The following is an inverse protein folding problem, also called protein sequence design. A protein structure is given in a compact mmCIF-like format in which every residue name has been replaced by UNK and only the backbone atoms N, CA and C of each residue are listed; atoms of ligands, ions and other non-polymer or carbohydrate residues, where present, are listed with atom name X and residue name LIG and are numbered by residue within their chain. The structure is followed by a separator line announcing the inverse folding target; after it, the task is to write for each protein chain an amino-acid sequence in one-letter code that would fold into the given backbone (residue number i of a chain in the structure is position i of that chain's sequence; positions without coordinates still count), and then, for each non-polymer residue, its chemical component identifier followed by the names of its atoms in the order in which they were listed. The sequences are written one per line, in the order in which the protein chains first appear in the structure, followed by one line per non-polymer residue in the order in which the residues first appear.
data_IF_000079098482
#
_entry.id   IF_000079098482
#
_cell.length_a   1.000
_cell.length_b   1.000
_cell.length_c   1.000
_cell.angle_alpha   90.00
_cell.angle_beta   90.00
_cell.angle_gamma   90.00
#
_symmetry.space_group_name_H-M   'P 1'
#
loop_
_entity.id
_entity.type
_entity.pdbx_description
1 polymer ?
#
# COMPACT_ATOMS: atom_id res chain seq x y z
N UNK A 1 -13.83 20.76 7.50
CA UNK A 1 -14.59 20.69 8.85
C UNK A 1 -13.11 19.88 10.50
N UNK A 2 -12.86 21.20 11.15
CA UNK A 2 -11.95 20.81 12.39
C UNK A 2 -13.18 20.35 13.47
N UNK A 3 -12.63 18.87 13.94
CA UNK A 3 -12.97 18.84 15.14
C UNK A 3 -12.26 18.97 16.37
N UNK A 4 -12.39 19.95 17.45
CA UNK A 4 -11.89 20.34 18.67
C UNK A 4 -12.55 19.91 19.49
N UNK A 5 -10.92 19.16 20.49
CA UNK A 5 -11.19 18.48 21.65
C UNK A 5 -12.38 17.10 21.53
N UNK A 6 -12.47 16.63 20.60
CA UNK A 6 -13.40 15.45 20.18
C UNK A 6 -12.37 14.54 21.05
N UNK A 7 -13.71 13.95 21.99
CA UNK A 7 -13.47 12.74 22.93
C UNK A 7 -13.03 11.52 21.80
N UNK A 8 -12.57 10.25 22.74
CA UNK A 8 -12.26 9.01 21.85
C UNK A 8 -13.49 8.17 21.11
N UNK A 9 -14.41 8.18 21.56
CA UNK A 9 -15.76 8.00 20.45
C UNK A 9 -16.19 8.11 19.82
N UNK A 10 -15.78 9.72 19.73
CA UNK A 10 -16.85 11.03 18.90
C UNK A 10 -15.76 10.84 17.70
N UNK A 11 -14.12 10.52 17.98
CA UNK A 11 -13.59 10.03 17.26
C UNK A 11 -14.18 9.34 16.35
N UNK A 12 -13.98 7.88 16.73
CA UNK A 12 -14.56 6.46 16.22
C UNK A 12 -15.66 7.16 15.26
N UNK A 13 -16.81 7.14 16.11
CA UNK A 13 -17.93 7.84 15.55
C UNK A 13 -17.79 9.11 13.97
N UNK A 14 -17.18 9.97 14.03
CA UNK A 14 -16.85 10.47 12.71
C UNK A 14 -16.21 9.69 11.81
N UNK A 15 -15.27 8.49 12.00
CA UNK A 15 -14.73 7.84 10.94
C UNK A 15 -15.67 6.92 10.41
N UNK A 16 -16.29 6.44 11.32
CA UNK A 16 -17.46 5.75 10.83
C UNK A 16 -18.93 6.19 9.82
N UNK A 17 -19.02 7.55 10.36
CA UNK A 17 -19.66 8.38 9.36
C UNK A 17 -19.62 8.63 8.03
N UNK A 18 -18.11 8.63 7.96
CA UNK A 18 -17.21 9.76 6.63
C UNK A 18 -17.31 7.81 6.29
N UNK A 19 -16.84 6.66 6.41
CA UNK A 19 -17.20 5.36 6.03
C UNK A 19 -18.00 5.07 5.33
N UNK A 20 -19.46 5.75 6.28
CA UNK A 20 -20.83 5.52 5.58
C UNK A 20 -21.58 5.79 4.38
N UNK A 21 -20.65 6.94 4.50
CA UNK A 21 -20.57 7.71 2.91
C UNK A 21 -19.68 7.29 1.86
N UNK A 22 -19.20 5.94 2.12
CA UNK A 22 -18.64 5.60 0.67
C UNK A 22 -16.89 6.28 0.75
N UNK A 23 -16.96 6.69 1.96
CA UNK A 23 -14.90 7.19 1.79
C UNK A 23 -14.16 6.39 2.93
N UNK A 24 -13.23 6.29 2.08
CA UNK A 24 -12.02 5.47 2.75
C UNK A 24 -11.13 6.20 3.64
N UNK A 25 -11.28 6.29 4.90
CA UNK A 25 -10.56 6.78 5.55
C UNK A 25 -9.13 6.50 6.48
N UNK A 26 -8.42 7.67 6.77
CA UNK A 26 -6.95 7.11 7.07
C UNK A 26 -6.92 7.70 8.38
N UNK A 27 -6.64 7.32 9.53
CA UNK A 27 -6.02 7.76 10.85
C UNK A 27 -4.80 7.56 10.98
N UNK A 28 -4.34 8.86 11.85
CA UNK A 28 -2.86 9.07 12.31
C UNK A 28 -3.36 9.26 13.78
N UNK A 29 -2.70 8.61 15.01
CA UNK A 29 -2.88 8.59 16.04
C UNK A 29 -1.88 8.46 16.71
N UNK A 30 -1.41 8.71 17.77
CA UNK A 30 -0.51 8.56 18.30
C UNK A 30 -0.38 7.82 20.10
N UNK A 31 -1.64 7.97 20.55
CA UNK A 31 -2.16 7.88 21.99
C UNK A 31 -3.01 6.66 22.32
N UNK A 32 -3.42 6.28 23.52
CA UNK A 32 -3.80 4.94 23.73
C UNK A 32 -5.71 5.55 23.69
N UNK A 33 -5.82 6.98 23.76
CA UNK A 33 -6.88 7.66 23.44
C UNK A 33 -7.73 7.50 21.89
N UNK A 34 -6.81 7.18 20.91
CA UNK A 34 -6.84 7.33 19.57
C UNK A 34 -7.27 5.77 18.83
N UNK A 35 -6.63 4.82 19.91
CA UNK A 35 -6.99 3.51 19.27
C UNK A 35 -8.71 3.34 19.50
N UNK A 36 -10.03 3.85 19.62
CA UNK A 36 -10.86 3.10 19.17
C UNK A 36 -11.28 3.75 17.46
N UNK A 37 -10.25 4.78 17.89
CA UNK A 37 -10.54 5.63 16.15
C UNK A 37 -9.67 4.72 15.23
N UNK A 38 -8.65 4.34 15.59
CA UNK A 38 -7.47 3.57 14.71
C UNK A 38 -8.36 2.31 14.34
N UNK A 39 -8.89 1.34 15.47
CA UNK A 39 -9.35 -0.05 15.10
C UNK A 39 -10.85 0.19 14.54
N UNK A 40 -11.56 1.36 14.23
CA UNK A 40 -12.67 1.67 12.70
C UNK A 40 -12.27 2.07 12.09
N UNK A 41 -10.83 2.37 11.08
CA UNK A 41 -10.04 3.30 9.95
C UNK A 41 -10.14 2.11 9.31
N UNK A 42 -10.26 2.51 8.29
CA UNK A 42 -9.33 1.56 6.79
C UNK A 42 -8.15 1.52 6.97
N UNK A 43 -7.58 2.15 7.63
CA UNK A 43 -6.77 2.39 7.31
C UNK A 43 -5.86 3.21 8.86
N UNK A 44 -5.20 2.78 9.17
CA UNK A 44 -4.75 2.93 10.67
C UNK A 44 -2.92 3.21 10.81
N UNK A 45 -2.60 4.19 10.97
CA UNK A 45 -1.08 5.00 11.44
C UNK A 45 -0.58 4.92 12.92
N UNK A 46 -0.52 4.55 13.56
CA UNK A 46 0.20 4.55 14.63
C UNK A 46 1.84 5.45 14.80
N UNK A 47 2.09 6.89 15.17
CA UNK A 47 3.60 7.86 15.18
C UNK A 47 4.24 7.11 16.17
N UNK A 48 5.37 6.84 15.71
CA UNK A 48 6.65 6.60 16.93
C UNK A 48 6.57 7.16 17.92
N UNK A 49 6.96 6.39 18.91
CA UNK A 49 6.75 7.88 20.61
C UNK A 49 5.53 7.10 20.84
N UNK A 50 4.21 6.56 20.30
CA UNK A 50 3.21 6.27 20.85
C UNK A 50 3.20 5.44 22.02
N UNK A 51 1.77 4.80 22.36
CA UNK A 51 1.85 3.90 23.31
C UNK A 51 1.96 2.27 22.61
N UNK A 52 2.29 1.66 22.97
CA UNK A 52 1.90 -0.18 22.17
C UNK A 52 0.56 -0.56 22.09
N UNK A 53 -0.15 -0.09 22.73
CA UNK A 53 -1.17 -0.45 22.59
C UNK A 53 -1.89 0.21 21.05
N UNK A 54 -1.44 1.71 20.86
CA UNK A 54 -1.54 2.02 19.65
C UNK A 54 -0.47 1.32 18.57
N UNK A 55 0.10 1.34 18.87
CA UNK A 55 1.21 0.74 17.76
C UNK A 55 0.92 -0.66 17.35
N UNK A 56 -0.14 -1.34 17.93
CA UNK A 56 -0.33 -2.70 18.11
C UNK A 56 -1.92 -2.73 17.21
N UNK A 57 -2.82 -1.51 17.56
CA UNK A 57 -3.80 -1.48 16.53
C UNK A 57 -3.90 -1.01 15.44
N UNK A 58 -2.79 0.01 15.07
CA UNK A 58 -2.21 -0.26 13.92
C UNK A 58 -1.13 -0.45 12.46
N UNK A 59 -2.11 -0.59 11.70
CA UNK A 59 -1.67 -1.76 10.15
C UNK A 59 0.01 -0.93 9.64
N UNK A 60 0.17 0.24 10.56
CA UNK A 60 1.29 0.72 9.50
C UNK A 60 1.84 1.97 11.06
N UNK A 61 3.09 1.74 11.24
CA UNK A 61 4.42 2.54 12.26
C UNK A 61 4.76 3.47 11.32
N UNK A 62 4.72 4.73 11.64
CA UNK A 62 5.78 6.02 11.38
C UNK A 62 6.85 6.14 12.68
N UNK A 63 7.76 5.89 12.69
CA UNK A 63 8.69 5.74 13.60
C UNK A 63 9.29 7.07 14.18
N UNK A 64 9.75 7.67 13.69
CA UNK A 64 9.94 8.64 13.52
C UNK A 64 8.41 10.28 14.28
N UNK A 65 7.73 9.60 14.39
CA UNK A 65 6.27 10.50 15.11
C UNK A 65 6.42 11.83 13.96
N UNK A 66 7.13 12.04 12.52
CA UNK A 66 6.99 12.91 11.51
C UNK A 66 5.91 13.02 10.49
N UNK A 67 5.13 13.73 10.90
CA UNK A 67 3.51 13.65 10.23
C UNK A 67 4.33 13.93 8.49
N UNK A 68 5.39 14.90 7.88
CA UNK A 68 5.84 14.97 7.08
C UNK A 68 6.45 13.93 6.22
N UNK A 69 6.04 12.69 6.58
CA UNK A 69 6.77 11.51 5.98
C UNK A 69 5.41 10.72 5.72
N UNK A 70 4.19 11.36 5.88
CA UNK A 70 2.77 10.95 5.52
C UNK A 70 2.88 11.04 4.13
N UNK A 71 2.89 11.58 3.22
CA UNK A 71 2.86 11.80 1.84
C UNK A 71 3.79 10.73 1.23
N UNK A 72 4.76 10.53 1.83
CA UNK A 72 5.82 9.47 1.10
C UNK A 72 5.73 8.08 1.45
N UNK A 73 4.61 7.89 2.40
CA UNK A 73 4.08 6.41 2.81
C UNK A 73 2.97 6.74 1.43
N UNK A 74 2.43 7.41 1.10
CA UNK A 74 1.11 7.47 0.39
C UNK A 74 1.72 7.11 -1.35
N UNK A 75 2.81 7.99 -1.09
CA UNK A 75 3.86 7.54 -2.97
C UNK A 75 4.33 6.23 -2.66
N UNK A 76 4.73 5.79 -1.71
CA UNK A 76 5.61 4.18 -1.70
C UNK A 76 4.39 3.74 -1.99
N UNK A 77 2.88 3.21 -1.16
CA UNK A 77 1.93 2.45 -1.77
C UNK A 77 1.41 2.67 -3.05
N UNK A 78 1.47 3.68 -3.83
CA UNK A 78 0.87 3.87 -4.80
C UNK A 78 2.02 3.17 -6.17
N UNK A 79 3.29 3.37 -5.58
CA UNK A 79 4.24 2.89 -6.20
C UNK A 79 4.49 1.41 -6.52
N UNK A 80 4.39 0.45 -5.18
CA UNK A 80 3.82 -0.89 -4.82
C UNK A 80 3.18 -0.97 -5.40
N UNK A 81 1.88 -0.89 -5.74
CA UNK A 81 0.21 -0.68 -6.00
C UNK A 81 0.54 -1.19 -7.83
N UNK A 82 1.21 -0.24 -8.18
CA UNK A 82 1.71 -0.06 -9.74
C UNK A 82 2.26 -1.10 -9.75
N UNK A 83 3.57 -1.72 -9.36
CA UNK A 83 4.33 -2.45 -9.41
C UNK A 83 3.90 -4.09 -9.44
N UNK A 84 3.12 -3.84 -8.41
CA UNK A 84 2.13 -4.82 -8.47
C UNK A 84 1.24 -5.59 -9.80
N UNK A 85 0.30 -4.36 -10.31
CA UNK A 85 -0.44 -4.33 -11.40
C UNK A 85 -0.04 -4.62 -12.63
N UNK A 86 1.43 -4.10 -12.78
CA UNK A 86 2.71 -4.58 -13.76
C UNK A 86 2.85 -5.83 -13.61
N UNK A 87 3.43 -6.47 -12.72
CA UNK A 87 3.95 -8.15 -12.63
C UNK A 87 2.61 -8.74 -12.72
N UNK A 88 1.49 -8.39 -12.38
CA UNK A 88 -0.10 -9.50 -12.87
C UNK A 88 0.03 -9.35 -14.30
N UNK A 89 -0.08 -8.16 -14.55
CA UNK A 89 -0.47 -7.93 -15.96
C UNK A 89 0.39 -8.74 -17.09
N UNK A 90 2.31 -8.91 -16.85
CA UNK A 90 2.71 -9.41 -17.49
C UNK A 90 2.64 -11.02 -16.71
N UNK A 91 2.83 -11.30 -16.09
CA UNK A 91 2.58 -13.02 -15.68
C UNK A 91 1.12 -13.62 -16.14
N UNK A 92 0.05 -12.48 -16.31
CA UNK A 92 -0.80 -13.20 -17.16
C UNK A 92 -0.94 -13.27 -18.00
N UNK A 93 -0.43 -12.29 -19.19
CA UNK A 93 0.11 -12.24 -20.45
C UNK A 93 0.89 -13.36 -21.00
N UNK A 94 1.81 -13.58 -20.49
CA UNK A 94 2.91 -14.85 -20.68
C UNK A 94 1.44 -16.08 -20.30
N UNK A 95 1.12 -16.55 -19.33
CA UNK A 95 0.36 -17.34 -19.12
C UNK A 95 -0.64 -17.73 -20.71
N UNK A 96 -1.43 -16.99 -21.08
CA UNK A 96 -2.57 -16.47 -21.77
C UNK A 96 -1.80 -16.79 -23.30
N UNK A 97 -0.26 -16.70 -23.58
CA UNK A 97 0.05 -17.05 -24.87
C UNK A 97 0.38 -18.42 -24.71
N UNK A 98 1.30 -18.57 -23.68
CA UNK A 98 2.35 -19.83 -23.31
C UNK A 98 1.51 -20.98 -23.67
N UNK A 99 0.20 -21.21 -22.96
CA UNK A 99 -0.96 -22.15 -23.10
C UNK A 99 -1.19 -23.18 -23.90
N UNK A 100 -1.86 -21.65 -25.33
CA UNK A 100 -2.17 -22.09 -26.08
C UNK A 100 -1.33 -22.53 -27.22
N UNK A 101 -0.35 -21.68 -27.23
CA UNK A 101 1.02 -22.43 -28.34
C UNK A 101 1.67 -23.61 -27.41
N UNK A 102 1.43 -24.13 -26.12
CA UNK A 102 1.78 -25.80 -25.63
C UNK A 102 0.87 -26.10 -26.13
N UNK A 103 -0.35 -26.09 -26.31
CA UNK A 103 -1.55 -27.00 -26.43
C UNK A 103 -1.55 -27.37 -27.96
N UNK A 104 -1.25 -26.30 -28.68
CA UNK A 104 -0.76 -27.22 -30.05
C UNK A 104 0.07 -27.42 -30.55
N UNK A 105 1.21 -28.40 -29.53
CA UNK A 105 2.23 -28.71 -29.69
C UNK A 105 3.81 -28.67 -30.06
N UNK A 106 3.41 -26.86 -30.37
CA UNK A 106 4.73 -26.50 -30.75
C UNK A 106 5.74 -26.15 -30.10
N UNK A 107 5.45 -26.13 -28.63
CA UNK A 107 6.51 -25.81 -27.36
C UNK A 107 6.94 -27.53 -26.93
N UNK A 108 8.24 -27.32 -26.90
CA UNK A 108 9.09 -28.56 -26.29
C UNK A 108 8.83 -28.33 -24.83
N UNK A 109 8.54 -29.07 -24.27
CA UNK A 109 8.58 -28.96 -22.41
C UNK A 109 9.58 -28.05 -21.52
N UNK A 110 11.03 -28.29 -22.30
CA UNK A 110 12.04 -27.58 -21.66
C UNK A 110 12.23 -26.53 -22.05
N UNK A 111 11.31 -25.99 -23.24
CA UNK A 111 11.25 -24.44 -23.45
C UNK A 111 10.26 -23.61 -22.33
N UNK A 112 9.02 -24.26 -22.43
CA UNK A 112 8.09 -23.65 -21.44
C UNK A 112 8.57 -23.67 -20.03
N UNK A 113 9.47 -24.48 -19.24
CA UNK A 113 10.17 -24.44 -18.36
C UNK A 113 11.43 -23.30 -17.89
N UNK A 114 12.23 -23.48 -19.41
CA UNK A 114 13.40 -22.21 -19.36
C UNK A 114 12.12 -20.19 -19.32
N UNK A 115 11.34 -20.34 -20.17
CA UNK A 115 10.67 -19.48 -20.16
C UNK A 115 10.07 -19.24 -18.99
N UNK A 116 9.52 -20.11 -18.30
CA UNK A 116 8.52 -19.77 -16.51
C UNK A 116 9.80 -19.03 -16.00
N UNK A 117 11.10 -19.59 -15.82
CA UNK A 117 12.08 -19.61 -15.16
C UNK A 117 12.27 -17.91 -15.19
N UNK A 118 12.77 -17.48 -16.47
CA UNK A 118 12.99 -16.28 -16.76
C UNK A 118 12.04 -15.21 -16.70
N UNK A 119 10.40 -15.32 -16.50
CA UNK A 119 9.52 -14.94 -16.13
C UNK A 119 9.75 -14.44 -14.66
N UNK A 120 9.91 -15.09 -13.69
CA UNK A 120 9.43 -15.57 -12.61
C UNK A 120 10.63 -14.84 -12.18
N UNK A 121 12.60 -14.53 -13.06
CA UNK A 121 13.66 -13.60 -12.16
C UNK A 121 13.21 -12.37 -12.81
N UNK A 122 12.67 -12.29 -13.91
CA UNK A 122 12.24 -11.06 -14.03
C UNK A 122 11.10 -10.27 -13.69
N UNK A 123 10.51 -11.14 -13.15
CA UNK A 123 9.43 -10.49 -11.69
C UNK A 123 9.81 -9.54 -10.49
N UNK A 124 10.81 -10.65 -10.34
CA UNK A 124 11.79 -10.29 -9.17
C UNK A 124 12.53 -9.02 -9.28
N UNK A 125 12.95 -9.27 -10.58
CA UNK A 125 14.32 -7.99 -10.42
C UNK A 125 13.38 -6.84 -10.86
N UNK A 126 12.02 -6.97 -11.18
CA UNK A 126 11.26 -5.50 -11.12
C UNK A 126 10.73 -5.11 -10.39
N UNK A 127 10.36 -5.72 -9.28
CA UNK A 127 10.08 -5.51 -7.95
C UNK A 127 11.29 -5.31 -6.68
N UNK A 128 12.18 -5.69 -7.45
CA UNK A 128 13.89 -5.17 -6.67
C UNK A 128 13.99 -3.47 -6.67
N UNK A 129 13.67 -2.92 -8.32
CA UNK A 129 13.70 -2.01 -8.46
C UNK A 129 13.34 -0.78 -7.40
N UNK A 130 11.80 -1.60 -6.96
CA UNK A 130 11.10 -0.38 -6.08
C UNK A 130 11.65 -0.10 -5.03
N UNK A 131 12.55 -0.64 -4.63
CA UNK A 131 13.57 -0.66 -3.21
C UNK A 131 14.52 0.57 -3.74
N UNK A 132 15.22 0.70 -4.90
CA UNK A 132 16.12 1.76 -5.25
C UNK A 132 14.95 2.58 -5.74
N UNK A 133 13.91 3.03 -6.00
CA UNK A 133 13.31 4.08 -7.00
C UNK A 133 12.71 4.67 -5.60
N UNK A 134 12.38 4.37 -4.60
CA UNK A 134 12.09 4.91 -3.40
C UNK A 134 13.22 6.55 -2.54
N UNK A 135 14.47 5.93 -3.55
CA UNK A 135 15.07 7.07 -3.33
C UNK A 135 15.17 8.55 -3.85
N UNK A 136 14.71 8.28 -5.33
CA UNK A 136 14.73 9.39 -6.22
C UNK A 136 13.66 9.68 -7.03
N UNK A 137 12.32 9.64 -6.40
CA UNK A 137 10.68 10.35 -6.55
C UNK A 137 10.59 11.25 -5.54
N UNK A 138 11.82 11.66 -4.32
CA UNK A 138 11.71 13.12 -3.97
C UNK A 138 12.18 14.44 -4.67
N UNK A 139 10.48 13.94 -5.26
CA UNK A 139 10.25 16.16 -5.93
C UNK A 139 8.69 15.88 -6.79
N UNK A 140 7.52 15.81 -5.54
CA UNK A 140 6.06 15.52 -6.38
C UNK A 140 5.86 17.04 -5.61
N UNK A 141 5.88 18.66 -6.22
CA UNK A 141 4.89 19.39 -5.25
C UNK A 141 3.71 18.98 -4.95
N UNK A 142 3.11 19.01 -4.10
CA UNK A 142 1.52 19.33 -3.91
C UNK A 142 1.27 20.12 -4.39
N UNK A 143 1.11 19.95 -5.14
CA UNK A 143 -0.34 21.00 -6.08
C UNK A 143 -1.48 21.15 -5.67
N UNK A 144 -2.40 21.87 -4.78
CA UNK A 144 -3.38 22.32 -4.22
C UNK A 144 -4.46 21.47 -5.41
N UNK A 145 -5.40 20.95 -5.03
CA UNK A 145 -6.51 20.41 -5.39
C UNK A 145 -7.65 20.43 -4.07
N UNK A 146 -7.54 22.07 -3.63
CA UNK A 146 -9.25 22.06 -2.99
C UNK A 146 -10.32 22.59 -3.45
#
# INVERSE_FOLDING_TARGET
HALSEARPDEKAAAIERLRAQGKTVCMVGDGINDTPALAVADCAVAMGGGSDIAIESAGILLPSGNLEKLPELFDISRATIRTIRQNLTWALFYNLVSIPVAALGVLHPSICATAMSASSIGVLMHSLRLKDGGKKERCFPWKKRF
#
